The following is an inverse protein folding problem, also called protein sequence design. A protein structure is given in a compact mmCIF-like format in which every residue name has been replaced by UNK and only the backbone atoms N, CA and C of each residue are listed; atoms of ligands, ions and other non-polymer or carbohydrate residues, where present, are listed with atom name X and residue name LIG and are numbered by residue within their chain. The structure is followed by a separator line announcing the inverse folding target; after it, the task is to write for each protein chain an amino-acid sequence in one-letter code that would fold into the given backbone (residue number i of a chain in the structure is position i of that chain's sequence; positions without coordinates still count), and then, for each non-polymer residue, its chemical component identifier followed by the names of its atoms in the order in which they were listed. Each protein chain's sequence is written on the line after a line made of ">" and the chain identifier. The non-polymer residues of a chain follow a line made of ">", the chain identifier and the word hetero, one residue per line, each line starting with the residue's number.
data_IF_438919351433
#
_entry.id   IF_438919351433
#
_cell.length_a   1.000
_cell.length_b   1.000
_cell.length_c   1.000
_cell.angle_alpha   90.00
_cell.angle_beta   90.00
_cell.angle_gamma   90.00
#
_symmetry.space_group_name_H-M   'P 1'
#
loop_
_entity.id
_entity.type
_entity.pdbx_description
1 polymer ?
#
# COMPACT_ATOMS: atom_id res chain seq x y z
N UNK A 1 -8.01 -18.29 -3.40
CA UNK A 1 -7.75 -16.76 -3.91
C UNK A 1 -8.64 -15.99 -4.26
N UNK A 2 -9.09 -14.97 -3.61
CA UNK A 2 -10.24 -14.23 -3.93
C UNK A 2 -9.56 -12.41 -4.12
N UNK A 3 -9.75 -12.05 -5.43
CA UNK A 3 -9.32 -11.14 -5.81
C UNK A 3 -10.26 -9.90 -6.30
N UNK A 4 -10.26 -8.74 -4.98
CA UNK A 4 -10.99 -7.61 -4.98
C UNK A 4 -10.29 -6.84 -5.95
N UNK A 5 -11.25 -7.09 -7.46
CA UNK A 5 -11.26 -5.42 -8.13
C UNK A 5 -11.69 -4.75 -8.16
N UNK A 6 -11.62 -3.65 -7.22
CA UNK A 6 -12.18 -2.52 -6.86
C UNK A 6 -12.00 -1.72 -8.03
N UNK A 7 -12.68 -1.01 -9.20
CA UNK A 7 -12.29 -0.52 -10.31
C UNK A 7 -11.51 0.70 -10.26
N UNK A 8 -10.38 0.60 -9.89
CA UNK A 8 -8.97 1.47 -9.74
C UNK A 8 -8.16 0.83 -10.56
N UNK A 9 -8.46 1.03 -12.05
CA UNK A 9 -7.28 0.71 -12.77
C UNK A 9 -5.31 -0.25 -12.28
N UNK A 10 -5.94 -1.20 -12.19
CA UNK A 10 -4.93 -2.01 -12.46
C UNK A 10 -3.89 -2.63 -11.17
N UNK A 11 -5.09 -2.62 -10.05
CA UNK A 11 -4.19 -2.79 -8.83
C UNK A 11 -4.85 -3.90 -8.14
N UNK A 12 -4.73 -4.99 -8.51
CA UNK A 12 -4.95 -6.23 -7.15
C UNK A 12 -4.62 -6.26 -6.20
N UNK A 13 -5.68 -5.98 -5.23
CA UNK A 13 -5.24 -6.34 -4.01
C UNK A 13 -5.61 -7.43 -3.17
N UNK A 14 -4.64 -8.32 -2.55
CA UNK A 14 -4.96 -9.45 -2.41
C UNK A 14 -5.13 -9.29 -0.73
N UNK A 15 -6.75 -9.95 -0.90
CA UNK A 15 -7.81 -9.67 0.35
C UNK A 15 -7.20 -10.82 1.25
N UNK A 16 -7.30 -10.73 2.85
CA UNK A 16 -7.53 -12.31 3.71
C UNK A 16 -8.70 -12.87 3.51
N UNK A 17 -8.07 -14.33 3.70
CA UNK A 17 -9.44 -15.35 2.87
C UNK A 17 -10.46 -15.66 4.25
N UNK A 18 -11.72 -15.25 3.74
CA UNK A 18 -13.00 -15.17 4.38
C UNK A 18 -13.23 -16.08 4.65
N UNK A 19 -14.61 -16.56 5.42
CA UNK A 19 -15.19 -18.17 5.46
C UNK A 19 -15.81 -18.71 4.23
N UNK A 20 -15.94 -19.77 3.76
CA UNK A 20 -16.40 -20.15 2.53
C UNK A 20 -17.36 -19.28 2.35
N UNK A 21 -18.61 -19.47 3.43
CA UNK A 21 -19.82 -18.55 3.02
C UNK A 21 -19.88 -17.37 2.66
N UNK A 22 -19.20 -16.83 3.57
CA UNK A 22 -19.42 -15.04 3.24
C UNK A 22 -18.17 -14.97 1.51
N UNK A 23 -17.03 -15.75 1.65
CA UNK A 23 -16.73 -16.36 -0.33
C UNK A 23 -17.94 -15.68 -1.15
N UNK A 24 -18.66 -17.31 -0.70
CA UNK A 24 -19.89 -17.51 -2.04
C UNK A 24 -21.26 -16.31 -1.76
N UNK A 25 -21.42 -15.90 -0.92
CA UNK A 25 -22.28 -14.47 -0.45
C UNK A 25 -21.61 -13.14 -1.68
N UNK A 26 -19.87 -12.96 -1.34
CA UNK A 26 -19.11 -11.83 -2.59
C UNK A 26 -19.07 -11.88 -3.69
N UNK A 27 -19.01 -13.47 -4.04
CA UNK A 27 -18.81 -13.74 -5.40
C UNK A 27 -20.67 -13.77 -6.03
N UNK A 28 -21.17 -13.31 -5.55
CA UNK A 28 -22.96 -13.08 -5.67
C UNK A 28 -22.89 -11.65 -6.01
N UNK A 29 -22.28 -10.83 -5.47
CA UNK A 29 -22.58 -9.24 -5.47
C UNK A 29 -21.24 -8.79 -6.33
N UNK A 30 -21.53 -8.06 -7.40
CA UNK A 30 -20.40 -7.83 -8.62
C UNK A 30 -20.65 -6.20 -8.50
N UNK A 31 -21.65 -6.00 -8.11
CA UNK A 31 -21.48 -4.44 -7.76
C UNK A 31 -21.44 -3.11 -6.14
N UNK A 32 -21.05 -2.56 -6.66
CA UNK A 32 -21.05 -1.89 -5.11
C UNK A 32 -22.06 -1.51 -3.79
N UNK A 33 -23.16 -1.48 -4.82
CA UNK A 33 -24.71 -0.99 -4.44
C UNK A 33 -25.27 -2.36 -3.89
N UNK A 34 -24.64 -3.45 -4.48
CA UNK A 34 -25.05 -4.77 -3.80
C UNK A 34 -24.39 -5.02 -1.92
N UNK A 35 -23.48 -4.87 -2.70
CA UNK A 35 -22.26 -5.05 -1.58
C UNK A 35 -23.19 -4.31 -0.12
N UNK A 36 -23.45 -2.86 -0.43
CA UNK A 36 -23.41 -2.08 0.25
C UNK A 36 -24.95 -2.50 0.79
N UNK A 37 -26.05 -3.29 -0.37
CA UNK A 37 -27.14 -3.51 0.73
C UNK A 37 -27.08 -4.68 1.73
N UNK A 38 -26.05 -5.58 0.74
CA UNK A 38 -25.97 -6.99 1.83
C UNK A 38 -25.24 -6.55 3.31
N UNK A 39 -24.36 -5.60 3.55
CA UNK A 39 -23.86 -5.29 4.25
C UNK A 39 -24.65 -4.62 5.46
N UNK A 40 -25.75 -3.76 4.72
CA UNK A 40 -26.98 -3.18 5.59
C UNK A 40 -28.06 -4.08 6.13
N UNK A 41 -27.97 -5.03 5.81
CA UNK A 41 -28.80 -6.62 6.62
C UNK A 41 -27.70 -7.53 7.46
N UNK A 42 -26.52 -7.21 7.65
CA UNK A 42 -26.03 -8.03 8.00
C UNK A 42 -24.80 -7.12 8.95
N UNK A 43 -24.62 -7.06 10.34
CA UNK A 43 -23.37 -6.89 10.50
C UNK A 43 -22.63 -7.48 10.99
N UNK A 44 -22.74 -8.54 10.96
CA UNK A 44 -21.30 -9.06 10.75
C UNK A 44 -20.40 -9.00 9.66
N UNK A 45 -21.05 -8.89 8.13
CA UNK A 45 -20.57 -8.47 7.10
C UNK A 45 -20.03 -7.45 7.13
N UNK A 46 -20.47 -6.40 7.85
CA UNK A 46 -20.41 -5.15 7.81
C UNK A 46 -19.16 -4.72 8.71
N UNK A 47 -18.89 -5.51 9.51
CA UNK A 47 -18.07 -5.23 10.65
C UNK A 47 -16.46 -6.12 9.74
N UNK A 48 -16.80 -7.33 9.30
CA UNK A 48 -15.83 -7.59 8.01
C UNK A 48 -15.00 -7.30 7.11
N UNK A 49 -16.29 -6.07 6.61
CA UNK A 49 -15.26 -5.33 5.44
C UNK A 49 -15.04 -4.42 6.09
N UNK A 50 -15.43 -3.65 7.26
CA UNK A 50 -15.13 -2.13 7.87
C UNK A 50 -13.47 -2.99 8.52
N UNK A 51 -12.70 -3.93 9.00
CA UNK A 51 -11.85 -4.69 9.34
C UNK A 51 -11.15 -4.83 8.40
N UNK A 52 -11.14 -5.41 6.52
CA UNK A 52 -10.71 -5.60 5.57
C UNK A 52 -10.08 -4.29 5.32
N UNK A 53 -10.99 -3.13 5.47
CA UNK A 53 -10.76 -1.67 4.81
C UNK A 53 -9.58 -1.20 5.70
N UNK A 54 -9.89 -1.42 7.15
CA UNK A 54 -9.14 -0.98 7.77
C UNK A 54 -7.22 -1.26 7.83
N UNK A 55 -7.46 -2.89 7.61
CA UNK A 55 -6.42 -3.46 7.63
C UNK A 55 -5.40 -3.24 5.85
N UNK A 56 -6.37 -2.93 4.79
CA UNK A 56 -5.99 -2.33 4.05
C UNK A 56 -5.29 -0.58 4.00
N UNK A 57 -6.12 -0.01 4.53
CA UNK A 57 -5.23 1.59 4.83
C UNK A 57 -4.28 1.79 5.48
N UNK A 58 -3.78 0.36 6.75
CA UNK A 58 -2.75 0.55 7.46
C UNK A 58 -1.21 -0.19 6.46
N UNK A 59 -2.30 -1.20 5.63
CA UNK A 59 -1.00 -1.62 5.18
C UNK A 59 -0.56 -0.62 3.88
N UNK A 60 -0.93 0.06 3.06
CA UNK A 60 -0.91 1.18 1.93
C UNK A 60 -0.30 2.12 2.99
N UNK A 61 -0.51 2.30 4.24
CA UNK A 61 0.27 3.46 5.10
C UNK A 61 1.87 3.05 5.26
N UNK A 62 1.94 1.67 5.71
CA UNK A 62 2.93 1.15 6.07
C UNK A 62 4.15 1.25 4.96
N UNK A 63 3.53 0.48 3.63
CA UNK A 63 4.21 1.00 2.40
C UNK A 63 4.56 2.38 1.83
N UNK A 64 3.66 3.36 2.36
CA UNK A 64 3.69 4.83 1.76
C UNK A 64 5.36 5.01 2.68
N UNK A 65 4.91 5.21 4.12
CA UNK A 65 5.68 5.56 4.96
C UNK A 65 7.24 4.70 4.22
N UNK A 66 7.35 3.38 4.24
CA UNK A 66 8.86 2.86 3.35
C UNK A 66 9.06 3.28 2.24
N UNK A 67 8.45 3.72 1.03
CA UNK A 67 8.75 4.51 -0.09
C UNK A 67 9.85 6.03 0.35
N UNK A 68 9.03 6.92 1.27
CA UNK A 68 9.22 7.87 1.96
C UNK A 68 11.02 8.23 2.67
N UNK A 69 11.08 7.02 3.36
CA UNK A 69 11.99 6.45 3.80
C UNK A 69 13.06 6.44 2.96
N UNK A 70 13.21 5.34 1.96
CA UNK A 70 13.78 4.67 0.92
C UNK A 70 14.20 6.09 -0.47
N UNK A 71 13.23 7.19 -0.09
CA UNK A 71 13.56 7.82 -1.27
C UNK A 71 14.54 9.14 -0.44
N UNK A 72 14.42 8.98 0.95
CA UNK A 72 15.13 10.21 1.69
C UNK A 72 16.86 9.49 2.37
N UNK A 73 16.87 8.31 1.75
CA UNK A 73 18.11 7.34 2.03
C UNK A 73 18.94 7.46 1.38
N UNK A 74 18.28 7.38 -0.28
CA UNK A 74 18.99 7.80 -1.04
C UNK A 74 19.41 9.16 -1.38
N UNK A 75 18.58 10.36 -0.97
CA UNK A 75 19.32 11.62 -1.03
C UNK A 75 20.32 11.63 0.07
N UNK A 76 20.55 11.12 1.00
CA UNK A 76 21.60 11.10 1.54
C UNK A 76 22.73 10.83 1.64
N UNK A 77 22.55 9.65 0.87
CA UNK A 77 23.70 8.79 0.16
C UNK A 77 23.91 9.68 -1.17
N UNK A 78 23.18 10.29 -1.43
CA UNK A 78 24.16 11.09 -3.02
C UNK A 78 24.62 12.54 -2.32
N UNK A 79 23.78 13.23 -1.32
CA UNK A 79 24.80 14.42 -0.54
C UNK A 79 26.02 13.66 0.21
N UNK A 80 26.36 12.77 0.66
CA UNK A 80 27.53 12.40 1.00
C UNK A 80 28.50 12.24 -0.03
N UNK A 81 28.04 11.31 -1.20
CA UNK A 81 28.97 11.09 -2.36
C UNK A 81 29.35 12.71 -2.77
N UNK A 82 28.62 13.31 -2.75
CA UNK A 82 28.62 15.27 -3.43
C UNK A 82 29.77 15.71 -2.41
N UNK A 83 29.33 15.46 -1.18
CA UNK A 83 30.61 16.15 -0.25
C UNK A 83 32.36 15.50 -0.35
N UNK A 84 32.04 14.56 -0.61
CA UNK A 84 33.38 13.68 -0.92
C UNK A 84 34.02 14.01 -1.66
N UNK A 85 33.60 13.91 -3.70
CA UNK A 85 34.00 14.62 -4.31
C UNK A 85 34.59 15.87 -4.27
N UNK A 86 33.93 16.79 -3.82
CA UNK A 86 33.98 18.39 -3.30
C UNK A 86 35.33 18.22 -2.33
N UNK A 87 35.65 18.10 -1.85
CA UNK A 87 37.11 17.84 -0.84
C UNK A 87 38.04 17.65 -1.99
N UNK A 88 37.68 15.85 -2.27
CA UNK A 88 39.14 15.82 -3.47
C UNK A 88 39.42 16.77 -3.94
N UNK A 89 38.59 17.27 -4.42
CA UNK A 89 38.55 18.26 -5.50
C UNK A 89 39.56 19.14 -5.20
N UNK A 90 38.94 20.20 -3.82
CA UNK A 90 39.92 20.82 -3.45
C UNK A 90 41.46 20.41 -2.88
N UNK A 91 41.35 18.98 -2.31
CA UNK A 91 42.83 18.96 -2.32
C UNK A 91 43.93 19.04 -3.08
N UNK A 92 43.18 18.08 -4.84
CA UNK A 92 43.81 18.29 -5.77
C UNK A 92 44.57 20.30 -6.04
N UNK A 93 43.31 20.61 -6.34
CA UNK A 93 43.61 21.97 -6.90
C UNK A 93 44.37 22.85 -5.31
N UNK A 94 44.52 22.75 -4.16
CA UNK A 94 45.79 23.02 -3.12
C UNK A 94 47.34 22.34 -3.78
N UNK A 95 47.36 21.00 -4.50
CA UNK A 95 48.88 20.36 -4.53
C UNK A 95 49.24 20.82 -5.76
N UNK A 96 48.69 21.51 -6.30
CA UNK A 96 49.40 22.41 -7.78
C UNK A 96 49.82 23.68 -7.75
#
# INVERSE_FOLDING_TARGET
>A
MSIINFGLQGVAIMRDIMSTELEDIFKKVDALEEIHAAAAKNEDLKNGLRDCILNIQQLLHSRTERLIILEIDKLLDACETTAEILSKKKDFKNTL
#
